data_IF_993837124194
#
_entry.id   IF_993837124194
#
_cell.length_a   1.000
_cell.length_b   1.000
_cell.length_c   1.000
_cell.angle_alpha   90.00
_cell.angle_beta   90.00
_cell.angle_gamma   90.00
#
_symmetry.space_group_name_H-M   'P 1'
#
loop_
_entity.id
_entity.type
_entity.pdbx_description
1 polymer ?
2 polymer ?
3 non-polymer ?
4 non-polymer ?
5 water ?
#
# COMPACT_ATOMS: atom_id res chain seq x y z
N UNK A 3 -4.82 -9.88 29.84
CA UNK A 3 -3.46 -9.41 29.98
C UNK A 3 -3.33 -7.91 29.72
N UNK A 4 -2.11 -7.46 29.45
CA UNK A 4 -1.79 -6.04 29.31
C UNK A 4 -0.64 -5.92 28.31
N UNK A 5 -0.73 -4.98 27.36
CA UNK A 5 0.34 -4.81 26.37
C UNK A 5 1.63 -4.34 27.03
N UNK A 6 2.75 -4.85 26.52
CA UNK A 6 4.06 -4.57 27.09
C UNK A 6 4.68 -3.29 26.53
N UNK A 7 5.79 -2.87 27.15
CA UNK A 7 6.45 -1.64 26.75
C UNK A 7 6.95 -1.72 25.31
N UNK A 8 7.64 -2.80 24.96
CA UNK A 8 8.17 -2.92 23.60
C UNK A 8 7.04 -2.97 22.59
N UNK A 9 5.93 -3.65 22.92
CA UNK A 9 4.77 -3.64 22.05
C UNK A 9 4.18 -2.24 21.92
N UNK A 10 4.13 -1.50 23.04
CA UNK A 10 3.63 -0.13 23.02
C UNK A 10 4.46 0.74 22.11
N UNK A 11 5.79 0.69 22.28
CA UNK A 11 6.69 1.48 21.46
C UNK A 11 6.54 1.14 19.98
N UNK A 12 6.27 -0.11 19.65
CA UNK A 12 6.11 -0.48 18.24
C UNK A 12 4.87 0.20 17.65
N UNK A 13 3.75 0.10 18.38
CA UNK A 13 2.51 0.75 17.95
C UNK A 13 2.71 2.25 17.79
N UNK A 14 3.29 2.89 18.82
CA UNK A 14 3.52 4.34 18.75
C UNK A 14 4.35 4.71 17.53
N UNK A 15 5.44 3.96 17.29
CA UNK A 15 6.31 4.30 16.16
C UNK A 15 5.60 4.12 14.84
N UNK A 16 4.77 3.08 14.73
CA UNK A 16 4.07 2.86 13.47
C UNK A 16 3.00 3.91 13.24
N UNK A 17 2.27 4.30 14.28
CA UNK A 17 1.25 5.34 14.10
C UNK A 17 1.92 6.67 13.73
N UNK A 18 3.03 7.00 14.38
CA UNK A 18 3.74 8.24 14.05
C UNK A 18 4.28 8.18 12.62
N UNK A 19 4.87 7.05 12.23
CA UNK A 19 5.33 6.85 10.86
C UNK A 19 4.21 7.11 9.85
N UNK A 20 3.00 6.66 10.17
CA UNK A 20 1.89 6.84 9.24
C UNK A 20 1.45 8.29 9.20
N UNK A 21 1.36 8.93 10.36
CA UNK A 21 1.02 10.35 10.41
C UNK A 21 2.05 11.21 9.66
N UNK A 22 3.32 10.82 9.65
CA UNK A 22 4.32 11.61 8.94
C UNK A 22 4.26 11.43 7.44
N UNK A 23 3.62 10.37 6.94
CA UNK A 23 3.66 10.04 5.54
C UNK A 23 2.30 10.04 4.88
N UNK A 24 1.24 10.42 5.59
CA UNK A 24 -0.10 10.43 5.05
C UNK A 24 -0.70 11.76 5.47
N UNK A 25 -0.93 12.63 4.51
CA UNK A 25 -1.40 13.99 4.74
C UNK A 25 -2.88 14.04 4.37
N UNK A 26 -3.73 14.11 5.40
CA UNK A 26 -5.18 14.16 5.26
C UNK A 26 -5.67 15.36 4.47
N UNK A 27 -4.84 16.38 4.22
CA UNK A 27 -5.33 17.54 3.47
C UNK A 27 -5.32 17.27 1.97
N UNK A 28 -4.49 16.33 1.52
CA UNK A 28 -4.32 16.04 0.10
C UNK A 28 -3.94 17.28 -0.71
N UNK A 29 -3.32 18.29 -0.06
CA UNK A 29 -2.99 19.52 -0.78
C UNK A 29 -1.88 19.33 -1.80
N UNK A 30 -1.03 18.32 -1.64
CA UNK A 30 -0.01 18.03 -2.63
C UNK A 30 -0.60 17.60 -3.97
N UNK A 31 -1.88 17.21 -4.00
CA UNK A 31 -2.46 16.64 -5.20
C UNK A 31 -2.57 17.66 -6.35
N UNK A 32 -2.58 18.95 -6.03
CA UNK A 32 -2.61 19.95 -7.10
C UNK A 32 -1.31 20.00 -7.88
N UNK A 33 -0.26 19.36 -7.38
CA UNK A 33 1.03 19.32 -8.06
C UNK A 33 1.10 18.23 -9.12
N UNK A 34 0.14 17.32 -9.14
CA UNK A 34 0.13 16.27 -10.14
C UNK A 34 -0.37 16.82 -11.48
N UNK A 35 -0.04 16.11 -12.56
CA UNK A 35 -0.67 16.42 -13.83
C UNK A 35 -2.18 16.29 -13.65
N UNK A 36 -2.97 17.23 -14.18
CA UNK A 36 -4.37 17.32 -13.77
C UNK A 36 -5.16 16.13 -14.29
N UNK A 37 -6.25 15.76 -13.61
CA UNK A 37 -7.11 14.69 -14.13
C UNK A 37 -7.90 15.17 -15.34
N UNK A 38 -8.16 14.25 -16.26
CA UNK A 38 -8.95 14.54 -17.45
C UNK A 38 -9.98 13.43 -17.62
N UNK A 39 -11.25 13.82 -17.71
CA UNK A 39 -12.35 12.88 -17.84
C UNK A 39 -13.20 13.17 -19.07
N UNK A 100 -8.19 8.37 -25.16
CA UNK A 100 -7.31 7.23 -24.96
C UNK A 100 -6.46 7.41 -23.70
N UNK A 101 -6.97 6.92 -22.58
CA UNK A 101 -6.27 6.87 -21.29
C UNK A 101 -6.05 8.28 -20.73
N UNK A 102 -7.12 9.07 -20.73
CA UNK A 102 -7.04 10.46 -20.27
C UNK A 102 -6.70 10.59 -18.78
N UNK A 103 -6.88 9.54 -17.98
CA UNK A 103 -6.59 9.62 -16.56
C UNK A 103 -5.22 9.06 -16.18
N UNK A 104 -4.52 8.46 -17.13
CA UNK A 104 -3.22 7.86 -16.79
C UNK A 104 -2.20 8.87 -16.27
N UNK A 105 -2.05 10.07 -16.85
CA UNK A 105 -1.06 11.01 -16.27
C UNK A 105 -1.34 11.33 -14.82
N UNK A 106 -2.58 11.62 -14.47
CA UNK A 106 -2.89 11.98 -13.09
C UNK A 106 -2.69 10.80 -12.14
N UNK A 107 -3.15 9.61 -12.53
CA UNK A 107 -3.06 8.46 -11.63
C UNK A 107 -1.63 7.94 -11.55
N UNK A 108 -0.85 8.04 -12.64
CA UNK A 108 0.57 7.74 -12.54
C UNK A 108 1.26 8.66 -11.54
N UNK A 109 0.96 9.98 -11.59
CA UNK A 109 1.51 10.90 -10.60
C UNK A 109 1.03 10.55 -9.18
N UNK A 110 -0.27 10.27 -9.02
CA UNK A 110 -0.80 9.91 -7.71
C UNK A 110 -0.07 8.69 -7.13
N UNK A 111 0.10 7.65 -7.95
CA UNK A 111 0.73 6.43 -7.48
C UNK A 111 2.22 6.66 -7.23
N UNK A 112 2.88 7.45 -8.08
CA UNK A 112 4.31 7.74 -7.87
C UNK A 112 4.51 8.46 -6.55
N UNK A 113 3.71 9.49 -6.31
CA UNK A 113 3.73 10.20 -5.03
C UNK A 113 3.53 9.22 -3.88
N UNK A 114 2.57 8.31 -4.03
CA UNK A 114 2.24 7.39 -2.95
C UNK A 114 3.34 6.40 -2.71
N UNK A 115 4.07 6.00 -3.76
CA UNK A 115 5.23 5.12 -3.56
C UNK A 115 6.26 5.81 -2.68
N UNK A 116 6.49 7.11 -2.91
CA UNK A 116 7.45 7.83 -2.07
C UNK A 116 7.01 7.86 -0.62
N UNK A 117 5.71 8.05 -0.37
CA UNK A 117 5.19 7.98 1.00
C UNK A 117 5.38 6.60 1.62
N UNK A 118 5.10 5.53 0.85
CA UNK A 118 5.26 4.17 1.38
C UNK A 118 6.72 3.89 1.71
N UNK A 119 7.65 4.45 0.91
CA UNK A 119 9.07 4.32 1.22
C UNK A 119 9.40 5.01 2.53
N UNK A 120 8.88 6.22 2.73
CA UNK A 120 9.08 6.91 4.00
C UNK A 120 8.49 6.14 5.17
N UNK A 121 7.32 5.53 4.96
CA UNK A 121 6.72 4.70 6.01
C UNK A 121 7.60 3.50 6.33
N UNK A 122 8.00 2.76 5.29
CA UNK A 122 8.88 1.60 5.48
C UNK A 122 10.11 1.95 6.32
N UNK A 123 10.76 3.08 6.02
CA UNK A 123 11.96 3.47 6.75
C UNK A 123 11.74 3.61 8.26
N UNK A 124 10.50 3.85 8.69
CA UNK A 124 10.25 4.01 10.12
C UNK A 124 9.62 2.77 10.74
N UNK A 125 9.49 1.68 10.00
CA UNK A 125 9.08 0.43 10.63
C UNK A 125 10.25 -0.10 11.45
N UNK A 126 10.07 -0.37 12.75
CA UNK A 126 11.20 -0.83 13.56
C UNK A 126 11.78 -2.12 13.00
N UNK A 127 13.08 -2.10 12.71
CA UNK A 127 13.80 -3.24 12.20
C UNK A 127 13.99 -3.24 10.68
N UNK A 128 13.08 -2.63 9.93
CA UNK A 128 13.16 -2.67 8.48
C UNK A 128 14.48 -2.09 7.97
N UNK A 129 14.93 -0.99 8.57
CA UNK A 129 16.14 -0.33 8.11
C UNK A 129 17.40 -1.15 8.40
N UNK A 130 17.29 -2.18 9.23
CA UNK A 130 18.44 -3.04 9.52
C UNK A 130 18.63 -4.13 8.48
N UNK A 131 17.65 -4.39 7.64
CA UNK A 131 17.82 -5.34 6.55
C UNK A 131 18.81 -4.78 5.53
N UNK A 132 19.37 -5.66 4.71
CA UNK A 132 20.19 -5.19 3.60
C UNK A 132 19.35 -4.32 2.68
N UNK A 133 20.02 -3.41 1.97
CA UNK A 133 19.31 -2.56 1.02
C UNK A 133 18.61 -3.40 -0.02
N UNK A 134 19.19 -4.54 -0.39
CA UNK A 134 18.61 -5.38 -1.43
C UNK A 134 17.29 -5.98 -0.98
N UNK A 135 17.23 -6.43 0.28
CA UNK A 135 15.99 -6.98 0.81
C UNK A 135 14.92 -5.90 0.96
N UNK A 136 15.31 -4.72 1.45
CA UNK A 136 14.37 -3.60 1.54
C UNK A 136 13.73 -3.32 0.19
N UNK A 137 14.54 -3.29 -0.87
CA UNK A 137 14.02 -2.93 -2.19
C UNK A 137 13.14 -4.05 -2.73
N UNK A 138 13.58 -5.30 -2.59
CA UNK A 138 12.75 -6.45 -2.92
C UNK A 138 11.40 -6.41 -2.21
N UNK A 139 11.40 -6.18 -0.89
CA UNK A 139 10.15 -6.05 -0.15
C UNK A 139 9.31 -4.90 -0.68
N UNK A 140 9.95 -3.75 -0.92
CA UNK A 140 9.18 -2.60 -1.38
C UNK A 140 8.59 -2.85 -2.77
N UNK A 141 9.41 -3.38 -3.69
CA UNK A 141 8.94 -3.58 -5.04
C UNK A 141 7.77 -4.56 -5.09
N UNK A 142 7.86 -5.66 -4.35
CA UNK A 142 6.80 -6.64 -4.40
C UNK A 142 5.53 -6.16 -3.70
N UNK A 143 5.65 -5.30 -2.69
CA UNK A 143 4.47 -4.97 -1.87
C UNK A 143 3.90 -3.59 -2.15
N UNK A 144 4.60 -2.74 -2.91
CA UNK A 144 4.20 -1.34 -3.04
C UNK A 144 2.73 -1.19 -3.42
N UNK A 145 2.29 -1.92 -4.46
CA UNK A 145 0.92 -1.72 -4.93
C UNK A 145 -0.07 -2.17 -3.86
N UNK A 146 0.31 -3.15 -3.05
CA UNK A 146 -0.57 -3.62 -1.97
C UNK A 146 -0.68 -2.58 -0.85
N UNK A 147 0.45 -2.02 -0.42
CA UNK A 147 0.42 -0.96 0.60
C UNK A 147 -0.42 0.21 0.11
N UNK A 148 -0.31 0.55 -1.18
CA UNK A 148 -1.10 1.64 -1.74
C UNK A 148 -2.60 1.30 -1.68
N UNK A 149 -2.96 0.09 -2.09
CA UNK A 149 -4.35 -0.32 -2.00
C UNK A 149 -4.86 -0.26 -0.55
N UNK A 150 -4.04 -0.71 0.41
CA UNK A 150 -4.44 -0.63 1.83
C UNK A 150 -4.56 0.81 2.30
N UNK A 151 -3.51 1.61 2.09
CA UNK A 151 -3.54 2.95 2.65
C UNK A 151 -4.62 3.80 2.00
N UNK A 152 -5.02 3.46 0.76
CA UNK A 152 -6.08 4.21 0.08
C UNK A 152 -7.43 4.02 0.75
N UNK A 153 -7.62 2.95 1.52
CA UNK A 153 -8.89 2.76 2.19
C UNK A 153 -9.25 3.96 3.05
N UNK A 154 -8.25 4.71 3.51
CA UNK A 154 -8.50 5.89 4.33
C UNK A 154 -9.24 6.99 3.58
N UNK A 155 -9.05 7.11 2.25
CA UNK A 155 -9.86 8.06 1.48
C UNK A 155 -11.11 7.43 0.86
N UNK A 156 -11.28 6.10 0.95
CA UNK A 156 -12.44 5.43 0.37
C UNK A 156 -13.70 5.69 1.19
N UNK A 157 -14.81 5.87 0.50
CA UNK A 157 -16.09 6.19 1.12
C UNK A 157 -17.13 5.17 0.69
N UNK A 158 -17.87 4.63 1.66
CA UNK A 158 -18.95 3.71 1.34
C UNK A 158 -20.11 4.43 0.66
N UNK A 159 -20.42 5.65 1.10
CA UNK A 159 -21.57 6.37 0.55
C UNK A 159 -21.38 6.68 -0.93
N UNK A 160 -20.16 7.01 -1.34
CA UNK A 160 -19.86 7.33 -2.73
C UNK A 160 -19.30 6.15 -3.51
N UNK A 161 -18.80 5.11 -2.82
CA UNK A 161 -18.13 3.97 -3.47
C UNK A 161 -16.94 4.43 -4.32
N UNK A 162 -16.22 5.43 -3.82
CA UNK A 162 -15.06 5.96 -4.53
C UNK A 162 -14.06 6.45 -3.49
N UNK A 163 -12.90 6.91 -3.98
CA UNK A 163 -11.89 7.54 -3.14
C UNK A 163 -12.03 9.05 -3.30
N UNK A 164 -12.32 9.75 -2.20
CA UNK A 164 -12.49 11.20 -2.22
C UNK A 164 -11.31 11.86 -1.51
N UNK A 165 -10.58 12.71 -2.24
CA UNK A 165 -9.34 13.28 -1.72
C UNK A 165 -9.38 14.81 -1.76
N UNK A 166 -10.42 15.39 -1.16
CA UNK A 166 -10.42 16.81 -0.88
C UNK A 166 -10.99 17.70 -1.96
N UNK A 167 -11.63 17.14 -2.97
CA UNK A 167 -12.25 17.93 -4.00
C UNK A 167 -12.95 17.05 -5.01
N UNK A 168 -13.87 17.63 -5.79
CA UNK A 168 -14.48 16.86 -6.88
C UNK A 168 -13.49 16.47 -7.96
N UNK A 169 -12.47 17.31 -8.22
CA UNK A 169 -11.43 16.94 -9.18
C UNK A 169 -10.68 15.70 -8.73
N UNK A 170 -10.49 15.55 -7.41
CA UNK A 170 -9.75 14.43 -6.85
C UNK A 170 -10.69 13.42 -6.19
N UNK A 171 -11.85 13.19 -6.80
CA UNK A 171 -12.73 12.08 -6.47
C UNK A 171 -12.58 11.04 -7.56
N UNK A 172 -12.10 9.84 -7.19
CA UNK A 172 -11.79 8.78 -8.13
C UNK A 172 -12.77 7.63 -7.99
N UNK A 173 -13.47 7.33 -9.06
CA UNK A 173 -14.37 6.19 -9.10
C UNK A 173 -13.83 5.15 -10.07
N UNK A 174 -14.53 4.02 -10.14
CA UNK A 174 -14.14 2.91 -11.01
C UNK A 174 -14.00 3.38 -12.44
N UNK A 175 -14.89 4.26 -12.90
CA UNK A 175 -14.84 4.70 -14.29
C UNK A 175 -13.57 5.49 -14.60
N UNK A 176 -13.08 6.25 -13.62
CA UNK A 176 -11.85 7.01 -13.83
C UNK A 176 -10.66 6.08 -14.03
N UNK A 177 -10.64 4.94 -13.36
CA UNK A 177 -9.46 4.08 -13.47
C UNK A 177 -9.47 3.31 -14.78
N UNK A 178 -10.64 3.06 -15.38
CA UNK A 178 -10.62 2.48 -16.72
C UNK A 178 -9.99 3.43 -17.72
N UNK A 179 -10.11 4.73 -17.49
CA UNK A 179 -9.42 5.70 -18.34
C UNK A 179 -7.94 5.82 -18.01
N UNK A 180 -7.40 4.85 -17.25
CA UNK A 180 -5.98 4.74 -17.00
C UNK A 180 -5.42 3.41 -17.46
N UNK A 181 -6.21 2.62 -18.20
CA UNK A 181 -5.74 1.37 -18.78
C UNK A 181 -6.23 0.12 -18.09
N UNK A 182 -6.99 0.22 -17.01
CA UNK A 182 -7.37 -0.96 -16.26
C UNK A 182 -8.82 -1.35 -16.54
N UNK A 183 -9.13 -2.60 -16.27
CA UNK A 183 -10.41 -3.19 -16.60
C UNK A 183 -11.11 -3.67 -15.34
N UNK A 184 -12.39 -4.00 -15.51
CA UNK A 184 -13.20 -4.48 -14.39
C UNK A 184 -12.63 -5.75 -13.77
N UNK A 185 -11.82 -6.51 -14.51
CA UNK A 185 -11.17 -7.68 -13.91
C UNK A 185 -10.37 -7.31 -12.67
N UNK A 186 -9.76 -6.12 -12.66
CA UNK A 186 -9.07 -5.63 -11.48
C UNK A 186 -9.96 -4.74 -10.61
N UNK A 187 -10.72 -3.84 -11.23
CA UNK A 187 -11.37 -2.78 -10.46
C UNK A 187 -12.55 -3.32 -9.65
N UNK A 188 -13.33 -4.22 -10.23
CA UNK A 188 -14.43 -4.81 -9.45
C UNK A 188 -13.93 -5.52 -8.20
N UNK A 189 -12.93 -6.41 -8.26
CA UNK A 189 -12.36 -6.94 -7.01
C UNK A 189 -11.76 -5.88 -6.12
N UNK A 190 -11.18 -4.83 -6.71
CA UNK A 190 -10.53 -3.82 -5.89
C UNK A 190 -11.54 -3.08 -5.02
N UNK A 191 -12.72 -2.73 -5.57
CA UNK A 191 -13.69 -2.00 -4.77
C UNK A 191 -14.31 -2.91 -3.73
N UNK A 192 -14.55 -4.18 -4.07
CA UNK A 192 -15.08 -5.11 -3.08
C UNK A 192 -14.10 -5.26 -1.92
N UNK A 193 -12.80 -5.25 -2.23
CA UNK A 193 -11.78 -5.23 -1.18
C UNK A 193 -11.91 -3.99 -0.31
N UNK A 194 -12.05 -2.82 -0.94
CA UNK A 194 -12.16 -1.58 -0.15
C UNK A 194 -13.41 -1.58 0.71
N UNK A 195 -14.53 -2.11 0.20
CA UNK A 195 -15.76 -2.17 0.97
C UNK A 195 -15.59 -3.09 2.17
N UNK A 196 -15.08 -4.29 1.94
CA UNK A 196 -14.92 -5.24 3.03
C UNK A 196 -13.92 -4.79 4.06
N UNK A 197 -12.86 -4.12 3.62
CA UNK A 197 -11.88 -3.58 4.55
C UNK A 197 -12.45 -2.41 5.33
N UNK A 198 -13.26 -1.57 4.66
CA UNK A 198 -13.91 -0.46 5.35
C UNK A 198 -14.86 -0.97 6.42
N UNK A 199 -15.56 -2.07 6.15
CA UNK A 199 -16.53 -2.59 7.12
C UNK A 199 -15.85 -3.22 8.33
N UNK A 200 -14.57 -3.56 8.24
CA UNK A 200 -13.86 -4.10 9.40
C UNK A 200 -13.67 -3.06 10.50
N UNK A 201 -13.78 -1.77 10.19
CA UNK A 201 -13.70 -0.72 11.20
C UNK A 201 -12.40 -0.79 11.98
N UNK A 202 -11.29 -0.94 11.25
CA UNK A 202 -10.00 -1.05 11.90
C UNK A 202 -9.68 0.20 12.71
N UNK A 203 -9.18 0.01 13.93
CA UNK A 203 -8.54 1.10 14.63
C UNK A 203 -7.30 1.53 13.84
N UNK A 204 -6.88 2.77 14.05
CA UNK A 204 -5.69 3.26 13.34
C UNK A 204 -4.49 2.37 13.62
N UNK A 205 -4.34 1.96 14.88
CA UNK A 205 -3.26 1.06 15.28
C UNK A 205 -3.28 -0.22 14.44
N UNK A 206 -4.48 -0.84 14.29
CA UNK A 206 -4.62 -2.03 13.48
C UNK A 206 -4.31 -1.76 12.01
N UNK A 207 -4.80 -0.64 11.49
CA UNK A 207 -4.59 -0.28 10.09
C UNK A 207 -3.11 -0.19 9.79
N UNK A 208 -2.36 0.48 10.67
CA UNK A 208 -0.94 0.69 10.42
C UNK A 208 -0.15 -0.59 10.66
N UNK A 209 -0.55 -1.39 11.66
CA UNK A 209 0.09 -2.68 11.85
C UNK A 209 -0.06 -3.55 10.62
N UNK A 210 -1.25 -3.56 10.02
CA UNK A 210 -1.49 -4.39 8.85
C UNK A 210 -0.62 -3.96 7.67
N UNK A 211 -0.41 -2.65 7.50
CA UNK A 211 0.50 -2.19 6.45
C UNK A 211 1.91 -2.69 6.70
N UNK A 212 2.38 -2.56 7.93
CA UNK A 212 3.73 -3.02 8.25
C UNK A 212 3.86 -4.54 8.06
N UNK A 213 2.82 -5.30 8.48
CA UNK A 213 2.84 -6.75 8.28
C UNK A 213 2.87 -7.09 6.80
N UNK A 214 2.05 -6.40 5.99
CA UNK A 214 2.06 -6.68 4.55
C UNK A 214 3.43 -6.39 3.93
N UNK A 215 4.05 -5.27 4.32
CA UNK A 215 5.36 -4.91 3.81
C UNK A 215 6.43 -5.92 4.24
N UNK A 216 6.38 -6.39 5.48
CA UNK A 216 7.42 -7.26 6.00
C UNK A 216 7.16 -8.74 5.72
N UNK A 217 6.43 -9.06 4.65
CA UNK A 217 6.17 -10.46 4.33
C UNK A 217 7.43 -11.11 3.78
N UNK A 218 7.80 -12.30 4.27
CA UNK A 218 8.98 -12.97 3.72
C UNK A 218 8.72 -13.73 2.42
N UNK A 219 7.46 -14.09 2.12
CA UNK A 219 7.12 -14.81 0.91
C UNK A 219 6.99 -13.86 -0.29
N UNK A 220 8.11 -13.23 -0.61
CA UNK A 220 8.18 -12.36 -1.78
C UNK A 220 9.34 -12.81 -2.66
N UNK A 221 9.22 -12.65 -3.97
CA UNK A 221 10.36 -12.96 -4.83
C UNK A 221 11.49 -11.97 -4.61
N UNK A 222 12.71 -12.49 -4.59
CA UNK A 222 13.90 -11.66 -4.52
C UNK A 222 14.45 -11.43 -3.12
N UNK A 223 13.78 -11.92 -2.07
CA UNK A 223 14.27 -11.72 -0.71
C UNK A 223 15.32 -12.77 -0.38
N UNK A 224 16.38 -12.34 0.29
CA UNK A 224 17.46 -13.23 0.70
C UNK A 224 17.31 -13.68 2.16
N UNK A 225 17.33 -12.75 3.12
CA UNK A 225 17.31 -13.11 4.54
C UNK A 225 15.87 -13.39 4.98
N UNK A 226 15.36 -14.53 4.51
CA UNK A 226 13.99 -14.95 4.80
C UNK A 226 13.76 -15.15 6.30
N UNK A 227 14.76 -15.61 7.05
CA UNK A 227 14.57 -15.87 8.48
C UNK A 227 14.39 -14.57 9.25
N UNK A 228 15.26 -13.57 8.99
CA UNK A 228 15.17 -12.32 9.72
C UNK A 228 13.88 -11.57 9.42
N UNK A 229 13.44 -11.63 8.17
CA UNK A 229 12.23 -10.90 7.80
C UNK A 229 11.00 -11.55 8.41
N UNK A 230 10.96 -12.88 8.43
CA UNK A 230 9.83 -13.58 9.04
C UNK A 230 9.78 -13.32 10.54
N UNK A 231 10.94 -13.22 11.20
CA UNK A 231 10.96 -12.91 12.63
C UNK A 231 10.44 -11.52 12.91
N UNK A 232 10.81 -10.53 12.08
CA UNK A 232 10.23 -9.19 12.21
C UNK A 232 8.72 -9.24 12.03
N UNK A 233 8.25 -9.86 10.95
CA UNK A 233 6.81 -9.93 10.70
C UNK A 233 6.09 -10.65 11.85
N UNK A 234 6.69 -11.74 12.36
CA UNK A 234 6.08 -12.46 13.47
C UNK A 234 5.93 -11.56 14.69
N UNK A 235 6.92 -10.70 14.94
CA UNK A 235 6.85 -9.78 16.07
C UNK A 235 5.72 -8.78 15.89
N UNK A 236 5.43 -8.36 14.66
CA UNK A 236 4.32 -7.44 14.42
C UNK A 236 2.98 -8.15 14.52
N UNK A 237 2.88 -9.39 14.01
CA UNK A 237 1.65 -10.15 14.15
C UNK A 237 1.29 -10.35 15.61
N UNK A 238 2.29 -10.65 16.45
CA UNK A 238 2.04 -10.82 17.88
C UNK A 238 1.50 -9.54 18.49
N UNK A 239 2.11 -8.40 18.16
CA UNK A 239 1.59 -7.11 18.62
C UNK A 239 0.15 -6.93 18.18
N UNK A 240 -0.12 -7.17 16.89
CA UNK A 240 -1.49 -7.02 16.39
C UNK A 240 -2.45 -7.95 17.13
N UNK A 241 -2.05 -9.20 17.35
CA UNK A 241 -2.94 -10.14 18.03
C UNK A 241 -3.23 -9.68 19.46
N UNK A 242 -2.20 -9.22 20.18
CA UNK A 242 -2.42 -8.75 21.54
C UNK A 242 -3.27 -7.49 21.56
N UNK A 243 -3.02 -6.57 20.62
CA UNK A 243 -3.85 -5.37 20.54
C UNK A 243 -5.32 -5.72 20.34
N UNK A 244 -5.60 -6.63 19.40
CA UNK A 244 -6.99 -6.95 19.11
C UNK A 244 -7.67 -7.61 20.31
N UNK A 245 -6.95 -8.52 20.98
CA UNK A 245 -7.53 -9.22 22.13
C UNK A 245 -7.86 -8.24 23.24
N UNK A 246 -6.93 -7.34 23.55
CA UNK A 246 -7.04 -6.46 24.71
C UNK A 246 -7.89 -5.23 24.44
N UNK A 247 -7.66 -4.58 23.29
CA UNK A 247 -8.15 -3.23 23.06
C UNK A 247 -9.36 -3.16 22.12
N UNK A 248 -9.71 -4.23 21.41
CA UNK A 248 -10.77 -4.11 20.42
C UNK A 248 -11.98 -4.96 20.80
N UNK A 249 -13.05 -4.36 21.35
CA UNK A 249 -14.21 -5.15 21.78
C UNK A 249 -14.86 -5.85 20.59
N UNK A 250 -15.10 -7.15 20.77
CA UNK A 250 -15.70 -7.96 19.73
C UNK A 250 -14.80 -8.32 18.56
N UNK A 251 -13.48 -8.36 18.76
CA UNK A 251 -12.57 -8.71 17.68
C UNK A 251 -12.09 -10.14 17.74
N UNK A 252 -12.95 -11.07 18.21
CA UNK A 252 -12.59 -12.48 18.29
C UNK A 252 -12.16 -13.04 16.93
N UNK A 253 -12.86 -12.64 15.87
CA UNK A 253 -12.58 -13.10 14.52
C UNK A 253 -11.76 -12.11 13.70
N UNK A 254 -11.34 -10.98 14.30
CA UNK A 254 -10.78 -9.88 13.50
C UNK A 254 -9.40 -10.22 12.95
N UNK A 255 -8.51 -10.75 13.79
CA UNK A 255 -7.18 -11.11 13.29
C UNK A 255 -7.27 -11.98 12.05
N UNK A 256 -8.10 -13.04 12.10
CA UNK A 256 -8.26 -13.91 10.95
C UNK A 256 -8.79 -13.14 9.74
N UNK A 257 -9.75 -12.22 9.96
CA UNK A 257 -10.27 -11.43 8.84
C UNK A 257 -9.18 -10.54 8.24
N UNK A 258 -8.23 -10.07 9.04
CA UNK A 258 -7.18 -9.20 8.51
C UNK A 258 -6.16 -10.00 7.71
N UNK A 259 -5.76 -11.16 8.21
CA UNK A 259 -4.90 -12.09 7.46
C UNK A 259 -5.53 -12.43 6.12
N UNK A 260 -6.85 -12.65 6.10
CA UNK A 260 -7.54 -12.92 4.84
C UNK A 260 -7.41 -11.74 3.88
N UNK A 261 -7.46 -10.51 4.40
CA UNK A 261 -7.28 -9.35 3.52
C UNK A 261 -5.91 -9.34 2.88
N UNK A 262 -4.89 -9.84 3.59
CA UNK A 262 -3.57 -9.95 2.99
C UNK A 262 -3.57 -10.91 1.81
N UNK A 263 -4.38 -11.96 1.86
CA UNK A 263 -4.49 -12.86 0.71
C UNK A 263 -5.28 -12.22 -0.42
N UNK A 264 -6.27 -11.38 -0.10
CA UNK A 264 -6.93 -10.62 -1.15
C UNK A 264 -5.92 -9.75 -1.88
N UNK A 265 -5.05 -9.07 -1.12
CA UNK A 265 -4.07 -8.19 -1.71
C UNK A 265 -3.14 -8.92 -2.66
N UNK A 266 -2.73 -10.14 -2.31
CA UNK A 266 -1.91 -10.93 -3.23
C UNK A 266 -2.60 -11.12 -4.58
N UNK A 267 -3.89 -11.42 -4.56
CA UNK A 267 -4.64 -11.64 -5.78
C UNK A 267 -4.80 -10.34 -6.58
N UNK A 268 -4.99 -9.22 -5.89
CA UNK A 268 -5.07 -7.93 -6.59
C UNK A 268 -3.72 -7.52 -7.13
N UNK A 269 -2.64 -7.91 -6.44
CA UNK A 269 -1.31 -7.65 -6.96
C UNK A 269 -1.10 -8.33 -8.29
N UNK A 270 -1.39 -9.64 -8.35
CA UNK A 270 -1.24 -10.41 -9.56
C UNK A 270 -2.00 -9.77 -10.72
N UNK A 271 -3.25 -9.38 -10.49
CA UNK A 271 -4.07 -8.82 -11.56
C UNK A 271 -3.56 -7.46 -11.99
N UNK A 272 -3.18 -6.60 -11.03
CA UNK A 272 -2.59 -5.33 -11.40
C UNK A 272 -1.32 -5.52 -12.22
N UNK A 273 -0.46 -6.46 -11.80
CA UNK A 273 0.80 -6.66 -12.50
C UNK A 273 0.57 -7.14 -13.92
N UNK A 274 -0.33 -8.10 -14.10
CA UNK A 274 -0.73 -8.50 -15.45
C UNK A 274 -1.17 -7.30 -16.28
N UNK A 275 -2.07 -6.48 -15.74
CA UNK A 275 -2.60 -5.36 -16.53
C UNK A 275 -1.56 -4.25 -16.71
N UNK A 276 -0.72 -4.01 -15.70
CA UNK A 276 0.35 -3.04 -15.83
C UNK A 276 1.31 -3.42 -16.95
N UNK A 277 1.61 -4.71 -17.07
CA UNK A 277 2.52 -5.17 -18.12
C UNK A 277 1.96 -4.82 -19.50
N UNK A 278 0.68 -5.13 -19.74
CA UNK A 278 0.05 -4.78 -21.01
C UNK A 278 0.15 -3.28 -21.25
N UNK A 279 -0.02 -2.50 -20.20
CA UNK A 279 0.07 -1.05 -20.30
C UNK A 279 1.48 -0.59 -20.61
N UNK A 280 2.44 -1.03 -19.80
CA UNK A 280 3.82 -0.52 -19.84
C UNK A 280 4.61 -0.99 -21.06
N UNK A 281 4.14 -1.98 -21.80
CA UNK A 281 4.89 -2.41 -22.97
C UNK A 281 4.58 -1.56 -24.20
N UNK A 282 3.58 -0.68 -24.12
CA UNK A 282 3.25 0.23 -25.21
C UNK A 282 3.93 1.57 -24.99
N UNK A 283 4.87 1.96 -25.85
CA UNK A 283 5.60 3.23 -25.65
C UNK A 283 4.72 4.46 -25.45
N UNK A 284 3.58 4.55 -26.14
CA UNK A 284 2.72 5.71 -25.97
C UNK A 284 2.16 5.78 -24.56
N UNK A 285 2.07 4.65 -23.86
CA UNK A 285 1.57 4.65 -22.49
C UNK A 285 2.69 4.68 -21.46
N UNK A 286 3.76 3.89 -21.64
CA UNK A 286 4.85 3.94 -20.67
C UNK A 286 5.44 5.32 -20.58
N UNK A 287 5.38 6.09 -21.68
CA UNK A 287 5.88 7.45 -21.70
C UNK A 287 5.12 8.36 -20.75
N UNK A 288 3.87 8.03 -20.42
CA UNK A 288 3.09 8.86 -19.51
C UNK A 288 3.29 8.48 -18.05
N UNK A 289 4.08 7.44 -17.76
CA UNK A 289 4.36 7.06 -16.38
C UNK A 289 5.49 7.93 -15.83
N UNK A 290 5.89 7.65 -14.59
CA UNK A 290 6.99 8.41 -14.00
C UNK A 290 8.20 7.51 -13.86
N UNK A 291 9.41 8.09 -13.75
CA UNK A 291 10.59 7.24 -13.60
C UNK A 291 10.49 6.30 -12.40
N UNK A 292 9.93 6.78 -11.29
CA UNK A 292 9.84 5.95 -10.07
C UNK A 292 8.84 4.81 -10.25
N UNK A 293 7.71 5.08 -10.89
CA UNK A 293 6.74 4.02 -11.20
C UNK A 293 7.37 2.96 -12.09
N UNK A 294 8.09 3.38 -13.14
CA UNK A 294 8.70 2.43 -14.06
C UNK A 294 9.72 1.54 -13.34
N UNK A 295 10.43 2.11 -12.37
CA UNK A 295 11.45 1.33 -11.67
C UNK A 295 10.80 0.36 -10.68
N UNK A 296 9.81 0.83 -9.93
CA UNK A 296 9.21 0.01 -8.87
C UNK A 296 8.38 -1.12 -9.45
N UNK A 297 7.59 -0.84 -10.48
CA UNK A 297 6.73 -1.84 -11.09
C UNK A 297 7.41 -2.60 -12.22
N UNK A 298 8.69 -2.28 -12.51
CA UNK A 298 9.37 -2.90 -13.62
C UNK A 298 9.94 -4.26 -13.28
N UNK A 299 10.41 -4.95 -14.32
CA UNK A 299 11.01 -6.26 -14.18
C UNK A 299 12.53 -6.21 -14.05
N UNK A 300 13.13 -5.03 -14.11
CA UNK A 300 14.57 -4.87 -13.98
C UNK A 300 15.07 -5.46 -12.67
N UNK A 301 16.04 -6.36 -12.75
CA UNK A 301 16.64 -6.93 -11.56
C UNK A 301 18.12 -6.56 -11.48
N UNK B 1 20.86 -3.06 -11.15
CA UNK B 1 20.78 -2.01 -10.14
C UNK B 1 19.65 -1.04 -10.50
N UNK B 2 19.00 -0.49 -9.48
CA UNK B 2 17.92 0.49 -9.65
C UNK B 2 18.45 1.87 -9.29
N UNK B 3 18.40 2.80 -10.25
CA UNK B 3 19.00 4.12 -10.04
C UNK B 3 18.29 4.87 -8.91
N UNK B 4 16.97 5.02 -9.00
CA UNK B 4 16.25 5.84 -8.03
C UNK B 4 16.13 5.14 -6.68
N UNK B 5 15.82 3.84 -6.67
CA UNK B 5 15.63 3.15 -5.39
C UNK B 5 16.92 3.10 -4.60
N UNK B 6 18.09 3.08 -5.26
CA UNK B 6 19.37 3.15 -4.52
C UNK B 6 18.57 6.06 -3.39
N UNK B 7 17.50 6.89 -3.43
CA UNK B 7 17.00 7.50 -2.20
C UNK B 7 16.07 4.75 -0.60
N UNK B 8 16.26 3.46 -0.84
CA UNK B 8 16.45 2.45 0.19
C UNK B 8 19.21 3.91 0.82
X LIG C 1 -5.70 7.56 -0.17
X LIG C 1 -1.11 0.89 -13.00
X LIG C 1 -3.29 6.64 -1.53
X LIG C 1 -3.56 8.08 -1.00
X LIG C 1 -4.97 8.43 -1.06
X LIG C 1 -5.55 8.29 -2.51
X LIG C 1 -5.29 6.95 -3.15
X LIG C 1 -6.22 6.31 -3.93
X LIG C 1 -5.88 4.90 -4.55
X LIG C 1 -6.58 4.48 -5.65
X LIG C 1 -7.66 5.26 -6.34
X LIG C 1 -3.76 6.46 -2.96
X LIG C 1 -7.39 5.42 -7.82
X LIG C 1 -7.06 4.19 -8.51
X LIG C 1 -5.92 3.36 -7.71
X LIG C 1 -6.35 3.13 -6.39
X LIG C 1 -5.11 2.35 -5.79
X LIG C 1 -4.61 1.47 -7.09
X LIG C 1 -5.47 1.83 -8.12
X LIG C 1 -4.67 4.24 -7.72
X LIG C 1 -2.92 6.36 -3.98
X LIG C 1 -4.85 1.78 -9.54
X LIG C 1 -5.47 0.60 -10.28
X LIG C 1 -3.32 1.58 -9.53
X LIG C 1 -2.80 1.51 -11.01
X LIG C 1 -1.60 2.48 -11.23
X LIG C 1 -0.97 2.23 -12.64
X LIG C 1 -1.68 3.11 -13.68
X LIG C 1 0.53 2.60 -12.60
X LIG C 1 -1.91 6.38 -1.46
X LIG D 1 -0.45 10.95 1.42
X LIG D 1 -0.04 12.06 1.88
X LIG D 1 0.22 9.91 1.18
X LIG D 1 -1.97 10.88 1.11
#
# INVERSE_FOLDING_TARGET
GSHMLSDEQMQIINSLVEAHHKTYDDSYSDFVRFRPPVREGPVTRSASRAASLHSLSDASSDSFNHSPESVDTKLNFSNLLMMYQDSGSPDSSEEDQQSRLSMLPHLADLVSYSIQKVIGFAKMIPGFRDLTAEDQIALLKSSAIEIIMLRSNQSFSLEDMSWSCGGPDFKYCINDVTKAGHTLELLEPLVKFQVGLKKLKLHEEEHVLLMAICLLSPDRPGVQDHVRIEALQDRLCDVLQAYIRIQHPGGRLLYAKMIQKLADLRSLNEEHSKQYRSLSFQPEHSMQLTPLVLEVFGSEVS
RHKILXXX
VDX O2 O3 C1 C2 C3 C4 C5 C6 C7 C8 C9 C10 C11 C12 C13 C14 C15 C16 C17 C18 C19 C20 C21 C22 C23 C24 C25 C26 C27 O1
ACT C O OXT CH3
#
